data_IF_842175238384
#
_entry.id   IF_842175238384
#
_cell.length_a   1.000
_cell.length_b   1.000
_cell.length_c   1.000
_cell.angle_alpha   90.00
_cell.angle_beta   90.00
_cell.angle_gamma   90.00
#
_symmetry.space_group_name_H-M   'P 1'
#
loop_
_entity.id
_entity.type
_entity.pdbx_description
1 polymer ?
#
# COMPACT_ATOMS: atom_id res chain seq x y z
N UNK A 1 -53.31 -35.39 28.43
CA UNK A 1 -53.92 -34.80 27.26
C UNK A 1 -53.61 -33.35 27.09
N UNK A 2 -52.27 -32.80 27.14
CA UNK A 2 -51.79 -31.89 26.95
C UNK A 2 -50.30 -31.94 26.62
N UNK A 3 -49.96 -32.02 25.61
CA UNK A 3 -48.86 -32.79 24.68
C UNK A 3 -48.44 -32.04 23.37
N UNK A 4 -49.48 -32.09 22.50
CA UNK A 4 -49.70 -32.03 21.38
C UNK A 4 -49.41 -30.38 21.11
N UNK A 5 -49.91 -29.12 21.38
CA UNK A 5 -50.13 -27.99 21.40
C UNK A 5 -48.58 -26.98 21.27
N UNK A 6 -47.82 -27.56 21.93
CA UNK A 6 -46.65 -26.72 22.16
C UNK A 6 -45.03 -27.19 20.85
N UNK A 7 -45.40 -28.42 20.27
CA UNK A 7 -44.54 -28.81 19.12
C UNK A 7 -44.82 -28.20 18.46
N UNK A 8 -46.25 -27.64 17.87
CA UNK A 8 -46.70 -27.11 16.63
C UNK A 8 -46.39 -25.67 16.27
N UNK A 9 -46.28 -24.76 17.42
CA UNK A 9 -46.16 -23.76 17.49
C UNK A 9 -44.24 -23.19 17.34
N UNK A 10 -43.84 -24.35 18.19
CA UNK A 10 -42.19 -24.38 17.78
C UNK A 10 -41.68 -24.34 16.39
N UNK A 11 -41.84 -25.13 15.84
CA UNK A 11 -41.87 -25.30 14.27
C UNK A 11 -42.67 -24.64 13.04
N UNK A 12 -43.73 -23.94 14.00
CA UNK A 12 -44.41 -22.85 12.77
C UNK A 12 -43.45 -21.36 12.89
N UNK A 13 -42.72 -21.62 13.76
CA UNK A 13 -41.53 -19.99 14.30
C UNK A 13 -40.42 -19.96 13.49
N UNK A 14 -39.78 -21.43 13.14
CA UNK A 14 -38.81 -21.92 12.53
C UNK A 14 -38.82 -21.44 10.95
N UNK A 15 -39.91 -22.03 10.09
CA UNK A 15 -39.80 -21.90 9.40
C UNK A 15 -40.48 -19.84 8.64
N UNK A 16 -41.00 -19.28 9.57
CA UNK A 16 -41.02 -18.16 9.02
C UNK A 16 -40.14 -17.33 9.32
N UNK A 17 -39.24 -17.24 10.26
CA UNK A 17 -37.95 -16.69 10.26
C UNK A 17 -36.86 -17.13 9.16
N UNK A 18 -36.69 -18.37 8.91
CA UNK A 18 -35.75 -18.43 7.67
C UNK A 18 -36.45 -17.69 6.29
N UNK A 19 -37.98 -18.34 6.13
CA UNK A 19 -38.55 -17.31 5.02
C UNK A 19 -38.22 -15.57 4.63
N UNK A 20 -37.88 -15.02 6.30
CA UNK A 20 -37.33 -13.41 6.24
C UNK A 20 -36.09 -13.13 6.01
N UNK A 21 -35.10 -14.18 6.35
CA UNK A 21 -33.86 -14.66 6.10
C UNK A 21 -33.73 -14.42 4.72
N UNK A 22 -34.10 -15.11 4.10
CA UNK A 22 -34.14 -15.78 2.42
C UNK A 22 -34.53 -14.48 1.28
N UNK A 23 -35.51 -13.57 1.81
CA UNK A 23 -35.82 -12.44 1.27
C UNK A 23 -34.99 -10.96 1.65
N UNK A 24 -34.44 -10.80 2.92
CA UNK A 24 -33.47 -10.11 2.90
C UNK A 24 -32.30 -10.42 2.06
N UNK A 25 -31.79 -11.61 2.11
CA UNK A 25 -30.25 -11.60 1.05
C UNK A 25 -30.60 -11.49 -0.60
N UNK A 26 -31.85 -12.01 -0.66
CA UNK A 26 -32.11 -11.69 -2.52
C UNK A 26 -32.26 -10.21 -2.50
N UNK A 27 -32.74 -9.43 -1.57
CA UNK A 27 -32.65 -7.58 -1.84
C UNK A 27 -31.23 -7.48 -2.17
N UNK A 28 -30.48 -7.45 -0.95
CA UNK A 28 -28.44 -7.51 -1.05
C UNK A 28 -28.20 -7.85 -1.88
N UNK A 29 -28.29 -9.16 -2.80
CA UNK A 29 -27.65 -9.15 -4.38
C UNK A 29 -28.14 -8.34 -5.16
N UNK A 30 -29.33 -7.51 -5.28
CA UNK A 30 -29.68 -6.96 -6.77
C UNK A 30 -28.67 -5.77 -6.71
N UNK A 31 -27.60 -5.68 -6.32
CA UNK A 31 -27.40 -4.12 -6.40
C UNK A 31 -26.82 -4.43 -8.15
N UNK A 32 -27.53 -3.18 -8.85
CA UNK A 32 -27.39 -2.60 -9.94
C UNK A 32 -25.95 -2.42 -10.25
N UNK A 33 -25.45 -3.30 -11.28
CA UNK A 33 -24.22 -3.66 -11.75
C UNK A 33 -23.95 -1.99 -12.72
N UNK A 34 -23.48 -1.16 -11.47
CA UNK A 34 -22.66 0.14 -11.82
C UNK A 34 -21.62 -0.22 -12.69
N UNK A 35 -21.91 0.43 -14.12
CA UNK A 35 -20.33 0.75 -14.92
C UNK A 35 -19.64 1.61 -14.59
N UNK A 36 -18.59 0.85 -14.00
CA UNK A 36 -17.52 2.05 -13.85
C UNK A 36 -16.90 2.89 -15.08
N UNK A 37 -16.81 3.66 -15.30
CA UNK A 37 -16.35 4.39 -16.59
C UNK A 37 -14.63 4.08 -16.45
N UNK A 38 -14.17 3.82 -17.61
CA UNK A 38 -12.59 3.71 -17.71
C UNK A 38 -11.93 4.56 -17.20
N UNK A 39 -12.22 6.02 -17.55
CA UNK A 39 -11.43 7.31 -16.96
C UNK A 39 -11.53 7.32 -15.47
N UNK A 40 -12.78 6.86 -14.84
CA UNK A 40 -12.67 6.88 -13.01
C UNK A 40 -11.49 5.93 -12.68
N UNK A 41 -11.28 4.72 -13.22
CA UNK A 41 -10.19 4.16 -13.31
C UNK A 41 -8.80 4.50 -13.24
N UNK A 42 -8.42 5.34 -14.39
CA UNK A 42 -7.13 5.73 -14.41
C UNK A 42 -7.36 7.06 -13.35
N UNK A 43 -8.14 8.02 -13.44
CA UNK A 43 -8.46 9.29 -12.34
C UNK A 43 -7.79 8.24 -10.94
N UNK A 44 -8.49 7.43 -10.52
CA UNK A 44 -8.38 6.63 -9.33
C UNK A 44 -6.95 6.56 -8.80
N UNK A 45 -6.40 5.68 -10.51
CA UNK A 45 -5.13 5.09 -10.16
C UNK A 45 -4.05 6.13 -10.08
N UNK A 46 -4.02 7.17 -10.84
CA UNK A 46 -3.06 8.25 -11.03
C UNK A 46 -3.16 9.02 -9.76
N UNK A 47 -4.18 9.00 -8.65
CA UNK A 47 -4.51 10.01 -7.62
C UNK A 47 -3.64 8.80 -6.60
N UNK A 48 -3.92 7.64 -6.22
CA UNK A 48 -3.01 6.89 -5.24
C UNK A 48 -1.91 6.56 -5.75
N UNK A 49 -1.59 6.48 -7.16
CA UNK A 49 0.36 7.05 -7.26
C UNK A 49 1.12 7.85 -6.69
N UNK A 50 0.50 9.18 -7.23
CA UNK A 50 0.84 10.89 -6.61
C UNK A 50 0.63 10.60 -4.95
N UNK A 51 -0.38 10.22 -4.03
CA UNK A 51 -0.19 10.25 -2.94
C UNK A 51 0.87 9.35 -2.15
N UNK A 52 1.08 8.26 -3.01
CA UNK A 52 2.16 7.37 -2.34
C UNK A 52 3.65 8.13 -2.61
N UNK A 53 3.68 8.05 -3.63
CA UNK A 53 5.12 8.87 -4.14
C UNK A 53 5.18 10.10 -3.63
N UNK A 54 4.13 11.23 -3.37
CA UNK A 54 4.23 12.11 -1.97
C UNK A 54 4.74 11.49 -1.01
N UNK A 55 4.32 10.34 -0.14
CA UNK A 55 4.55 10.01 1.19
C UNK A 55 6.37 9.58 0.99
N UNK A 56 6.37 8.72 0.24
CA UNK A 56 7.60 8.52 -0.19
C UNK A 56 8.73 9.40 -0.38
N UNK A 57 8.34 10.61 -1.27
CA UNK A 57 9.41 12.13 -1.08
C UNK A 57 9.83 12.19 0.38
N UNK A 58 8.73 12.66 1.32
CA UNK A 58 8.44 13.09 2.00
C UNK A 58 9.27 12.22 3.38
N UNK A 59 8.77 11.11 3.16
CA UNK A 59 10.02 10.07 4.17
C UNK A 59 11.16 9.96 3.78
N UNK A 60 12.04 10.07 2.86
CA UNK A 60 13.04 10.14 1.86
C UNK A 60 13.95 11.96 2.57
N UNK A 61 13.13 12.87 2.37
CA UNK A 61 13.17 14.16 2.99
C UNK A 61 13.61 14.17 4.51
N UNK A 62 12.65 13.59 5.07
CA UNK A 62 13.03 13.55 6.21
C UNK A 62 14.32 12.74 7.12
N UNK A 63 14.65 11.21 6.39
CA UNK A 63 15.56 10.86 6.48
C UNK A 63 17.06 11.34 6.04
N UNK A 64 17.20 12.40 5.10
CA UNK A 64 18.31 12.85 4.78
C UNK A 64 18.29 13.88 5.81
N UNK A 65 17.10 14.77 6.58
CA UNK A 65 17.55 15.88 7.38
C UNK A 65 17.90 14.78 8.65
N UNK A 66 17.50 13.55 8.90
CA UNK A 66 17.90 12.66 10.37
C UNK A 66 19.49 12.55 9.96
N UNK A 67 20.01 12.10 8.80
CA UNK A 67 21.23 12.17 8.13
C UNK A 67 22.30 13.35 8.45
N UNK A 68 21.99 14.35 7.95
CA UNK A 68 22.22 15.11 7.66
C UNK A 68 22.33 16.32 9.11
N UNK A 69 21.96 15.76 10.11
CA UNK A 69 22.25 16.28 11.87
C UNK A 69 23.14 14.92 12.26
N UNK A 70 23.17 13.98 12.26
CA UNK A 70 24.07 13.22 12.62
C UNK A 70 25.04 13.09 12.19
N UNK A 71 25.17 13.41 11.15
CA UNK A 71 26.48 13.71 10.35
C UNK A 71 27.19 15.06 10.67
N UNK A 72 26.53 15.91 11.42
CA UNK A 72 26.98 17.38 11.88
C UNK A 72 27.36 17.20 13.34
N UNK A 73 26.51 15.96 13.99
CA UNK A 73 26.75 15.91 15.71
C UNK A 73 26.58 14.34 15.75
N UNK A 74 27.50 13.53 15.38
CA UNK A 74 27.84 12.22 15.61
C UNK A 74 27.39 11.63 17.29
N UNK A 75 26.51 11.63 17.57
CA UNK A 75 25.84 11.19 18.62
C UNK A 75 24.96 9.69 18.71
N UNK A 76 25.25 9.00 20.06
CA UNK A 76 24.12 7.83 19.90
C UNK A 76 23.06 8.26 19.68
N UNK A 77 22.07 9.26 20.01
CA UNK A 77 20.68 9.66 20.22
C UNK A 77 20.46 10.34 18.32
N UNK A 78 21.58 11.02 17.63
CA UNK A 78 21.36 11.19 16.52
C UNK A 78 21.35 9.83 15.46
N UNK A 79 22.32 8.91 15.95
CA UNK A 79 22.43 7.46 14.98
C UNK A 79 20.97 6.61 15.23
N UNK A 80 20.31 6.69 16.31
CA UNK A 80 18.94 6.19 16.45
C UNK A 80 18.00 6.99 15.70
N UNK A 81 17.76 8.59 15.50
CA UNK A 81 17.28 8.68 14.91
C UNK A 81 16.77 8.65 13.47
N UNK A 82 18.27 8.76 12.90
CA UNK A 82 18.59 8.71 11.53
C UNK A 82 18.18 7.29 11.53
N UNK A 83 18.47 5.88 12.27
CA UNK A 83 18.14 4.34 12.08
C UNK A 83 16.51 4.65 11.41
N UNK A 84 15.77 4.87 12.77
CA UNK A 84 14.73 4.93 12.67
C UNK A 84 13.69 6.05 11.46
N UNK A 85 14.31 6.76 11.28
CA UNK A 85 13.55 7.82 10.01
C UNK A 85 13.82 6.49 8.66
N UNK A 86 14.79 6.11 8.52
CA UNK A 86 15.58 5.21 7.56
C UNK A 86 14.25 4.13 7.69
N UNK A 87 13.90 3.26 8.87
CA UNK A 87 12.87 2.31 8.42
C UNK A 87 11.48 2.77 7.94
N UNK A 88 11.01 4.08 8.59
CA UNK A 88 9.60 4.83 8.42
C UNK A 88 10.11 5.49 7.00
N UNK A 89 11.00 6.17 6.33
CA UNK A 89 11.16 6.17 5.02
C UNK A 89 11.09 4.92 3.70
N UNK A 90 11.32 3.70 4.68
CA UNK A 90 11.46 2.35 3.50
C UNK A 90 9.89 1.79 3.17
N UNK A 91 9.05 1.70 4.45
CA UNK A 91 7.74 1.42 4.40
C UNK A 91 6.84 2.51 3.38
N UNK A 92 7.02 3.76 3.32
CA UNK A 92 6.82 4.66 2.48
C UNK A 92 6.83 4.39 1.10
N UNK A 93 8.05 4.34 0.78
CA UNK A 93 9.06 3.55 -0.51
C UNK A 93 8.39 2.72 -0.80
N UNK A 94 8.51 1.42 -0.24
CA UNK A 94 8.08 -0.09 -0.88
C UNK A 94 6.44 0.26 -1.25
N UNK A 95 5.91 0.75 -0.42
CA UNK A 95 4.28 0.86 -1.26
C UNK A 95 4.38 1.37 -2.47
N UNK A 96 5.20 2.32 -3.08
CA UNK A 96 6.03 2.68 -4.59
C UNK A 96 6.39 1.51 -5.56
N UNK A 97 6.52 0.32 -4.98
CA UNK A 97 6.82 -0.87 -5.94
C UNK A 97 5.89 -1.41 -6.59
N UNK A 98 4.46 -0.98 -5.95
CA UNK A 98 3.07 -1.61 -6.70
C UNK A 98 3.03 -1.17 -8.56
N UNK A 99 3.61 0.26 -8.31
CA UNK A 99 3.68 0.96 -9.75
C UNK A 99 4.73 0.62 -10.84
N UNK A 100 5.58 -0.07 -10.26
CA UNK A 100 7.43 -0.15 -11.12
C UNK A 100 7.07 -0.78 -12.26
N UNK A 101 6.37 -1.61 -12.47
CA UNK A 101 6.10 -2.47 -13.04
C UNK A 101 5.09 -1.62 -14.62
N UNK A 102 4.80 -0.46 -14.28
CA UNK A 102 3.91 0.42 -15.48
C UNK A 102 4.75 1.07 -16.09
N UNK A 103 5.76 1.06 -16.00
CA UNK A 103 7.16 1.66 -17.16
C UNK A 103 7.05 3.00 -17.03
N UNK A 104 7.16 3.79 -15.60
CA UNK A 104 6.58 5.01 -15.03
C UNK A 104 8.10 5.67 -15.25
N UNK A 105 8.26 6.63 -14.63
CA UNK A 105 9.66 7.83 -14.65
C UNK A 105 10.81 6.93 -13.92
N UNK A 106 10.15 6.17 -12.73
CA UNK A 106 11.20 5.25 -12.24
C UNK A 106 12.04 4.11 -12.95
N UNK A 107 10.93 3.57 -13.66
CA UNK A 107 11.63 2.00 -14.15
C UNK A 107 11.62 2.04 -16.16
N UNK A 108 11.21 2.88 -16.52
CA UNK A 108 11.26 3.22 -17.87
C UNK A 108 12.91 3.11 -18.54
N UNK A 109 12.73 1.76 -19.02
CA UNK A 109 14.41 1.61 -19.68
C UNK A 109 14.20 2.46 -21.35
N UNK A 110 13.34 2.72 -21.90
CA UNK A 110 12.53 2.65 -23.54
C UNK A 110 11.77 3.91 -23.29
N UNK A 111 11.90 4.45 -24.29
CA UNK A 111 10.73 5.26 -24.76
C UNK A 111 10.77 7.05 -24.32
N UNK A 112 9.59 7.13 -24.37
CA UNK A 112 9.83 8.66 -24.01
C UNK A 112 9.81 9.06 -22.88
N UNK A 113 9.25 8.55 -21.47
CA UNK A 113 9.27 8.24 -20.58
C UNK A 113 10.97 8.49 -20.05
N UNK A 114 11.76 7.48 -20.14
CA UNK A 114 13.22 7.39 -20.25
C UNK A 114 13.85 8.48 -20.85
N UNK A 115 13.35 8.75 -21.72
CA UNK A 115 14.06 10.63 -22.59
C UNK A 115 13.72 11.30 -21.90
N UNK A 116 12.49 11.90 -21.37
CA UNK A 116 12.09 12.88 -20.32
C UNK A 116 12.83 12.71 -18.99
N UNK A 117 12.52 11.83 -18.22
CA UNK A 117 13.14 11.83 -16.95
C UNK A 117 14.51 10.44 -16.55
N UNK A 118 14.72 9.88 -17.82
CA UNK A 118 16.03 8.86 -17.21
C UNK A 118 15.75 7.84 -16.77
N UNK A 119 16.41 6.26 -16.95
CA UNK A 119 16.05 5.53 -16.15
C UNK A 119 17.16 5.93 -14.44
N UNK A 120 15.68 6.00 -13.16
CA UNK A 120 16.13 6.24 -12.14
C UNK A 120 16.49 4.92 -11.19
N UNK A 121 15.88 3.66 -11.91
CA UNK A 121 15.90 2.80 -10.72
C UNK A 121 17.61 2.50 -9.97
N UNK A 122 18.47 2.14 -11.36
CA UNK A 122 19.69 2.34 -10.34
C UNK A 122 19.97 3.35 -10.07
N UNK A 123 19.67 4.55 -9.50
CA UNK A 123 20.39 5.53 -8.60
C UNK A 123 19.49 5.22 -7.59
N UNK A 124 18.27 4.76 -7.33
CA UNK A 124 17.37 4.76 -6.05
C UNK A 124 17.37 3.37 -5.60
N UNK A 125 17.62 2.13 -6.07
CA UNK A 125 17.76 0.80 -6.02
C UNK A 125 18.76 0.11 -6.77
N UNK A 126 20.14 0.19 -6.57
CA UNK A 126 20.98 -0.33 -6.69
C UNK A 126 21.15 -1.82 -6.22
N UNK A 127 21.02 -2.75 -6.99
CA UNK A 127 21.05 -4.13 -6.84
C UNK A 127 22.01 -4.80 -8.07
N UNK A 128 22.80 -5.95 -7.57
CA UNK A 128 23.16 -5.95 -6.01
C UNK A 128 24.15 -5.09 -5.46
N UNK A 129 24.05 -4.47 -4.51
CA UNK A 129 25.04 -3.77 -3.33
C UNK A 129 26.17 -4.73 -2.71
N UNK A 130 26.90 -3.93 -3.02
CA UNK A 130 28.76 -4.74 -2.55
C UNK A 130 28.78 -4.29 -0.34
N UNK A 131 28.02 -4.80 0.21
CA UNK A 131 27.59 -4.46 1.27
C UNK A 131 29.15 -4.17 1.83
N UNK A 132 30.27 -5.34 1.59
CA UNK A 132 31.41 -5.40 2.30
C UNK A 132 32.60 -4.12 2.06
N UNK A 133 31.95 -3.50 0.32
CA UNK A 133 32.91 -2.06 0.47
C UNK A 133 31.83 -0.81 1.36
N UNK A 134 30.92 -1.04 2.01
CA UNK A 134 30.05 0.16 2.41
C UNK A 134 31.07 0.05 3.70
N UNK A 135 30.75 -1.44 4.54
CA UNK A 135 31.15 -1.67 5.84
C UNK A 135 32.66 -2.57 6.11
N UNK A 136 33.33 -2.37 5.14
CA UNK A 136 35.07 -2.30 5.54
C UNK A 136 35.46 -1.43 6.24
N UNK A 137 35.86 -2.21 7.31
CA UNK A 137 36.99 -1.82 8.60
C UNK A 137 37.75 -2.09 8.36
N UNK A 138 39.20 -1.13 7.97
CA UNK A 138 40.20 -1.85 8.09
C UNK A 138 40.65 -1.78 10.21
N UNK A 139 41.00 -2.86 10.19
CA UNK A 139 41.95 -2.75 12.18
C UNK A 139 43.10 -2.41 11.83
#
# INVERSE_FOLDING_TARGET
MLSFSKKVIVSLSIVTSVALFANANSEVLSTKKETVKPTAVLDAYSNIALATYSDALNGAIALKNAIDNFAKNPTQENLDKAKNAWLISRETYGQTEVFRLSKGPVDAEDGWVSEAYGAKEGQINAWPLDENMIDYTID
#
